data_IF_736007729564
#
_entry.id   IF_736007729564
#
_cell.length_a   1.000
_cell.length_b   1.000
_cell.length_c   1.000
_cell.angle_alpha   90.00
_cell.angle_beta   90.00
_cell.angle_gamma   90.00
#
_symmetry.space_group_name_H-M   'P 1'
#
loop_
_entity.id
_entity.type
_entity.pdbx_description
1 polymer ?
#
# COMPACT_ATOMS: atom_id res chain seq x y z
N UNK A 1 -14.33 -29.35 -7.92
CA UNK A 1 -13.75 -28.33 -7.26
C UNK A 1 -14.18 -27.23 -7.51
N UNK A 2 -14.97 -26.56 -6.55
CA UNK A 2 -15.00 -25.20 -6.68
C UNK A 2 -14.15 -24.41 -7.03
N UNK A 3 -14.11 -23.90 -8.32
CA UNK A 3 -13.04 -22.68 -9.04
C UNK A 3 -13.06 -21.65 -7.99
N UNK A 4 -14.15 -21.31 -8.03
CA UNK A 4 -14.94 -19.55 -7.25
C UNK A 4 -14.43 -19.23 -6.03
N UNK A 5 -14.60 -20.41 -5.31
CA UNK A 5 -14.41 -20.68 -3.71
C UNK A 5 -12.77 -20.16 -3.74
N UNK A 6 -11.90 -21.31 -4.32
CA UNK A 6 -10.46 -20.99 -4.27
C UNK A 6 -9.79 -19.32 -4.72
N UNK A 7 -10.57 -19.17 -6.13
CA UNK A 7 -10.35 -17.73 -6.29
C UNK A 7 -10.35 -16.96 -5.86
N UNK A 8 -11.52 -17.16 -5.08
CA UNK A 8 -11.92 -15.64 -3.77
C UNK A 8 -11.00 -15.35 -3.12
N UNK A 9 -10.78 -16.57 -2.40
CA UNK A 9 -9.42 -16.57 -1.22
C UNK A 9 -8.37 -16.29 -1.68
N UNK A 10 -8.14 -17.01 -2.76
CA UNK A 10 -6.45 -15.90 -3.21
C UNK A 10 -6.49 -14.58 -3.19
N UNK A 11 -7.63 -14.30 -4.13
CA UNK A 11 -7.74 -12.27 -4.29
C UNK A 11 -7.77 -12.12 -2.82
N UNK A 12 -8.70 -12.54 -1.88
CA UNK A 12 -9.02 -11.93 -0.42
C UNK A 12 -7.39 -11.88 0.01
N UNK A 13 -6.72 -12.46 0.11
CA UNK A 13 -5.00 -12.90 0.65
C UNK A 13 -4.29 -12.10 -0.08
N UNK A 14 -4.58 -11.65 -1.40
CA UNK A 14 -3.41 -11.28 -2.53
C UNK A 14 -3.74 -9.57 -1.79
N UNK A 15 -4.69 -9.53 -1.62
CA UNK A 15 -5.11 -7.71 -1.22
C UNK A 15 -5.60 -7.57 0.10
N UNK A 16 -5.26 -8.49 1.87
CA UNK A 16 -4.90 -8.44 2.59
C UNK A 16 -3.18 -8.57 3.19
N UNK A 17 -2.33 -8.95 2.01
CA UNK A 17 -0.96 -8.95 2.47
C UNK A 17 -1.08 -7.27 2.00
N UNK A 18 -0.55 -6.84 1.21
CA UNK A 18 -0.40 -4.95 1.38
C UNK A 18 -1.16 -4.09 2.21
N UNK A 19 -2.53 -4.76 2.61
CA UNK A 19 -3.27 -4.15 3.50
C UNK A 19 -2.65 -4.39 4.85
N UNK A 20 -1.97 -5.15 5.79
CA UNK A 20 -1.36 -5.32 6.57
C UNK A 20 -0.11 -5.19 6.75
N UNK A 21 0.87 -5.00 5.71
CA UNK A 21 2.38 -4.28 5.58
C UNK A 21 2.02 -2.75 5.49
N UNK A 22 0.79 -2.24 5.26
CA UNK A 22 0.73 -0.55 5.41
C UNK A 22 0.35 -0.46 6.90
N UNK A 23 -0.64 -1.41 7.66
CA UNK A 23 -0.92 -1.21 9.01
C UNK A 23 0.65 -1.51 9.59
N UNK A 24 1.48 -2.28 9.50
CA UNK A 24 3.13 -2.44 10.02
C UNK A 24 3.18 -1.01 10.35
N UNK A 25 3.77 -0.72 9.32
CA UNK A 25 4.62 1.16 8.64
C UNK A 25 3.74 1.75 9.74
N UNK A 26 2.66 1.52 9.46
CA UNK A 26 1.61 3.05 10.10
C UNK A 26 1.79 2.34 11.91
N UNK A 27 1.59 1.87 12.17
CA UNK A 27 2.20 0.94 13.65
C UNK A 27 3.40 1.46 13.77
N UNK A 28 4.53 1.21 13.13
CA UNK A 28 6.50 1.61 13.42
C UNK A 28 5.88 2.93 13.65
N UNK A 29 5.53 4.14 12.62
CA UNK A 29 5.62 5.13 11.99
C UNK A 29 4.92 5.89 13.33
N UNK A 30 4.29 5.28 14.08
CA UNK A 30 3.25 6.07 15.57
C UNK A 30 4.10 5.86 16.21
N UNK A 31 4.86 4.53 17.11
CA UNK A 31 5.65 4.45 18.25
C UNK A 31 7.14 5.36 17.70
N UNK A 32 7.53 5.42 15.92
CA UNK A 32 8.74 6.47 16.18
C UNK A 32 8.48 8.24 16.21
N UNK A 33 6.70 8.32 16.17
CA UNK A 33 6.45 9.72 15.98
C UNK A 33 7.03 10.21 15.01
N UNK A 34 7.18 9.65 13.69
CA UNK A 34 7.39 10.39 12.45
C UNK A 34 6.61 11.22 11.90
N UNK A 35 7.19 12.16 11.64
CA UNK A 35 6.34 12.91 10.42
C UNK A 35 5.11 12.61 9.57
N UNK A 36 4.22 12.93 9.22
CA UNK A 36 3.20 12.87 8.00
C UNK A 36 4.05 12.21 6.92
N UNK A 37 4.73 13.14 6.30
CA UNK A 37 5.80 12.67 5.29
C UNK A 37 6.27 11.85 4.97
N UNK A 38 7.48 11.25 5.64
CA UNK A 38 8.28 10.49 5.26
C UNK A 38 7.56 8.99 5.95
N UNK A 39 6.43 8.64 6.59
CA UNK A 39 5.49 8.10 6.73
C UNK A 39 4.50 7.66 5.42
N UNK A 40 4.04 8.67 4.89
CA UNK A 40 3.37 7.97 3.77
C UNK A 40 4.30 7.88 2.46
N UNK A 41 5.72 8.17 2.41
CA UNK A 41 6.34 7.99 1.41
C UNK A 41 7.10 6.37 1.32
N UNK A 42 7.57 6.18 2.67
CA UNK A 42 7.79 4.86 3.06
C UNK A 42 6.25 3.51 2.30
N UNK A 43 5.18 4.26 2.40
CA UNK A 43 3.84 3.32 2.63
C UNK A 43 3.96 3.56 1.04
N UNK A 44 4.09 4.64 0.30
CA UNK A 44 4.05 4.60 -1.32
C UNK A 44 4.74 3.52 -1.72
N UNK A 45 5.95 3.86 -1.74
CA UNK A 45 7.07 2.45 -1.75
C UNK A 45 6.76 1.15 -1.48
N UNK A 46 6.02 0.98 -0.03
CA UNK A 46 6.03 -0.44 -0.35
C UNK A 46 4.75 -1.10 -1.30
N UNK A 47 3.80 -0.10 -1.67
CA UNK A 47 2.48 -0.17 -2.30
C UNK A 47 3.19 -0.60 -3.81
N UNK A 48 4.40 0.11 -4.33
CA UNK A 48 4.94 -0.17 -5.54
C UNK A 48 5.69 -1.12 -5.40
N UNK A 49 7.00 -1.54 -4.97
CA UNK A 49 7.43 -3.69 -4.09
C UNK A 49 6.24 -4.40 -4.63
N UNK A 50 5.02 -4.02 -3.88
CA UNK A 50 3.91 -4.97 -3.92
C UNK A 50 3.46 -5.09 -5.60
N UNK A 51 3.12 -4.58 -5.99
CA UNK A 51 2.29 -3.60 -7.73
C UNK A 51 3.53 -4.55 -8.07
N UNK A 52 4.62 -3.81 -8.12
CA UNK A 52 5.65 -4.87 -9.55
C UNK A 52 6.07 -6.34 -8.67
N UNK A 53 5.77 -6.98 -7.54
CA UNK A 53 5.85 -8.51 -7.23
C UNK A 53 4.90 -8.72 -8.10
N UNK A 54 3.33 -8.68 -8.13
CA UNK A 54 2.17 -9.39 -8.67
C UNK A 54 2.37 -8.88 -9.79
N UNK A 55 2.82 -8.12 -10.29
CA UNK A 55 3.09 -8.16 -11.92
C UNK A 55 4.12 -9.53 -12.51
N UNK A 56 5.39 -9.64 -12.19
CA UNK A 56 6.13 -10.76 -12.12
C UNK A 56 5.75 -11.97 -11.30
N UNK A 57 5.20 -12.77 -10.66
CA UNK A 57 3.88 -13.65 -10.28
C UNK A 57 3.92 -14.37 -11.88
N UNK A 58 4.12 -15.85 -11.48
CA UNK A 58 3.67 -16.55 -12.85
C UNK A 58 2.28 -16.05 -13.06
N UNK A 59 1.07 -16.29 -12.29
CA UNK A 59 0.12 -15.98 -12.49
C UNK A 59 0.35 -13.94 -11.88
N UNK A 60 0.02 -13.30 -13.30
CA UNK A 60 -0.05 -12.39 -13.10
C UNK A 60 -1.11 -11.61 -13.07
N UNK A 61 -1.51 -10.96 -11.41
CA UNK A 61 -2.70 -10.23 -11.04
C UNK A 61 -2.83 -8.92 -11.35
N UNK A 62 -2.97 -8.35 -12.48
CA UNK A 62 -2.87 -7.04 -13.10
C UNK A 62 -3.24 -5.73 -12.83
N UNK A 63 -4.87 -6.34 -12.79
CA UNK A 63 -5.72 -5.28 -11.85
C UNK A 63 -5.18 -5.14 -10.16
N UNK A 64 -4.82 -6.01 -9.45
CA UNK A 64 -4.29 -5.42 -7.87
C UNK A 64 -3.38 -5.10 -8.12
N UNK A 65 -2.13 -5.26 -8.95
CA UNK A 65 -1.00 -4.74 -9.36
C UNK A 65 -1.38 -2.92 -10.12
N UNK A 66 -2.41 -2.90 -10.55
CA UNK A 66 -2.72 -1.30 -10.80
C UNK A 66 -3.02 -0.55 -9.97
N UNK A 67 -3.87 -1.63 -9.10
CA UNK A 67 -4.59 -0.55 -8.15
C UNK A 67 -3.73 -0.48 -6.94
N UNK A 68 -2.53 -1.24 -6.60
CA UNK A 68 -1.50 -1.15 -5.72
C UNK A 68 -0.77 0.22 -5.99
N UNK A 69 -0.59 0.54 -7.95
CA UNK A 69 0.31 1.38 -8.33
C UNK A 69 -0.45 2.65 -8.03
N UNK A 70 -1.30 2.91 -8.42
CA UNK A 70 -2.23 3.73 -8.15
C UNK A 70 -2.70 4.27 -7.07
N UNK A 71 -2.64 3.27 -6.29
CA UNK A 71 -2.59 4.00 -4.60
C UNK A 71 -1.09 4.48 -4.30
N UNK A 72 0.04 3.80 -4.69
CA UNK A 72 0.85 4.24 -4.08
C UNK A 72 1.19 5.99 -4.64
N UNK A 73 0.69 5.86 -6.00
CA UNK A 73 0.42 7.61 -6.54
C UNK A 73 -0.31 8.48 -5.92
N UNK A 74 -1.23 7.91 -4.80
CA UNK A 74 -2.00 8.80 -4.64
C UNK A 74 -1.18 8.95 -3.07
N UNK A 75 -0.66 7.98 -2.26
CA UNK A 75 0.35 8.34 -1.26
C UNK A 75 1.57 9.30 -1.11
N UNK A 76 2.38 9.15 -2.50
CA UNK A 76 3.59 9.98 -2.49
C UNK A 76 2.56 11.52 -2.89
N UNK A 77 1.19 11.56 -3.69
CA UNK A 77 1.03 13.04 -3.63
C UNK A 77 0.52 13.25 -2.44
N UNK A 78 -0.44 12.42 -1.27
CA UNK A 78 -0.77 12.88 0.01
C UNK A 78 0.90 13.12 0.84
N UNK A 79 1.76 12.58 0.39
CA UNK A 79 2.81 12.92 1.05
C UNK A 79 2.98 14.28 0.55
N UNK A 80 3.64 14.54 -0.36
CA UNK A 80 4.01 15.77 -1.20
C UNK A 80 3.31 17.09 -0.27
N UNK A 81 2.02 17.28 -0.11
CA UNK A 81 0.90 18.10 0.37
C UNK A 81 1.22 18.12 1.78
N UNK A 82 1.41 17.06 2.15
CA UNK A 82 1.90 16.89 3.89
C UNK A 82 3.44 17.25 3.86
N UNK A 83 4.23 17.48 3.18
CA UNK A 83 5.27 18.76 3.20
C UNK A 83 5.58 19.63 3.79
N UNK A 84 4.07 20.32 2.52
CA UNK A 84 4.01 21.68 2.39
C UNK A 84 3.43 22.15 3.17
N UNK A 85 2.33 21.21 3.37
CA UNK A 85 1.11 22.07 4.53
C UNK A 85 0.76 21.27 5.96
N UNK A 86 1.96 21.17 6.73
CA UNK A 86 2.03 20.86 7.98
C UNK A 86 0.92 21.05 8.77
N UNK A 87 -0.02 22.09 8.57
CA UNK A 87 -1.02 22.41 9.73
C UNK A 87 -2.25 22.08 9.28
N UNK A 88 -2.42 20.90 8.43
CA UNK A 88 -3.73 19.64 8.47
C UNK A 88 -3.24 18.86 8.33
N UNK A 89 -2.05 18.21 9.16
CA UNK A 89 -1.44 16.64 9.92
C UNK A 89 -1.49 16.83 11.40
N UNK A 90 -2.58 17.50 11.66
CA UNK A 90 -3.01 17.46 13.33
C UNK A 90 -3.64 16.08 13.43
N UNK A 91 -2.60 15.07 13.60
CA UNK A 91 -2.91 13.97 14.80
C UNK A 91 -1.82 13.52 15.55
#
# INVERSE_FOLDING_TARGET
MSHLDVDIFEFLILTLIPVAALFIIEMICRVVKVKSWPKLTVQGIAMVSFGIAYLTMETPHTLTALCLLALAVALFYQARRAKINPEKSLY
#
